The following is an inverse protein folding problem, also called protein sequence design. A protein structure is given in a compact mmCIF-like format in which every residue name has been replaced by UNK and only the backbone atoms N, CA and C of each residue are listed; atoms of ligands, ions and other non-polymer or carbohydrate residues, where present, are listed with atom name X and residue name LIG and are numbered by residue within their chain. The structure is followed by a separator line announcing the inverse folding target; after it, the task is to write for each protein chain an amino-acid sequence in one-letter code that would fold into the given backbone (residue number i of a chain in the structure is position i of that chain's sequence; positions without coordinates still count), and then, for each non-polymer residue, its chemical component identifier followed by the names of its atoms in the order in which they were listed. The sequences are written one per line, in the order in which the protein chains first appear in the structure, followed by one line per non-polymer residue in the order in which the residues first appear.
data_IF_349390474128
#
_entry.id   IF_349390474128
#
_cell.length_a   1.000
_cell.length_b   1.000
_cell.length_c   1.000
_cell.angle_alpha   90.00
_cell.angle_beta   90.00
_cell.angle_gamma   90.00
#
_symmetry.space_group_name_H-M   'P 1'
#
loop_
_entity.id
_entity.type
_entity.pdbx_description
1 polymer ?
#
# COMPACT_ATOMS: atom_id res chain seq x y z
N UNK A 1 44.99 -0.96 2.25
CA UNK A 1 44.07 -1.33 0.87
C UNK A 1 43.97 -2.79 0.60
N UNK A 2 43.12 -3.42 0.75
CA UNK A 2 42.87 -5.04 0.26
C UNK A 2 42.45 -5.11 -0.91
N UNK A 3 42.82 -5.75 -1.73
CA UNK A 3 42.41 -5.84 -3.50
C UNK A 3 42.05 -7.10 -2.89
N UNK A 4 40.72 -7.71 -3.46
CA UNK A 4 39.95 -8.93 -3.57
C UNK A 4 39.75 -9.29 -5.49
N UNK A 5 39.96 -9.71 -5.92
CA UNK A 5 40.72 -10.14 -7.52
C UNK A 5 39.85 -11.58 -7.25
N UNK A 6 38.54 -11.64 -7.78
CA UNK A 6 37.52 -13.02 -7.76
C UNK A 6 37.42 -13.28 -9.40
N UNK A 7 37.92 -14.03 -9.56
CA UNK A 7 38.16 -14.96 -11.04
C UNK A 7 37.38 -16.20 -11.08
N UNK A 8 36.14 -16.67 -11.67
CA UNK A 8 35.97 -17.64 -12.03
C UNK A 8 36.34 -18.07 -14.02
N UNK A 9 36.91 -19.01 -13.92
CA UNK A 9 37.28 -19.20 -15.57
C UNK A 9 35.96 -20.59 -15.92
N UNK A 10 35.11 -20.75 -15.22
CA UNK A 10 33.90 -21.20 -15.64
C UNK A 10 32.55 -21.54 -14.85
N UNK A 11 31.13 -20.92 -16.01
CA UNK A 11 30.46 -21.78 -14.95
C UNK A 11 29.28 -22.47 -16.12
N UNK A 12 28.82 -23.98 -15.46
CA UNK A 12 28.73 -25.01 -16.57
C UNK A 12 27.40 -24.50 -17.97
N UNK A 13 27.23 -23.00 -17.48
CA UNK A 13 25.58 -22.58 -18.77
C UNK A 13 26.61 -21.04 -18.94
N UNK A 14 27.46 -20.73 -19.07
CA UNK A 14 28.16 -19.33 -19.72
C UNK A 14 29.34 -18.50 -19.34
N UNK A 15 29.62 -17.27 -19.85
CA UNK A 15 30.95 -16.98 -19.59
C UNK A 15 31.19 -16.74 -18.16
N UNK A 16 32.44 -16.57 -17.70
CA UNK A 16 32.68 -16.51 -16.84
C UNK A 16 32.71 -14.90 -16.11
N UNK A 17 33.13 -14.59 -14.69
CA UNK A 17 33.00 -12.91 -14.40
C UNK A 17 34.35 -13.25 -13.68
N UNK A 18 34.93 -11.21 -13.93
CA UNK A 18 35.59 -11.14 -13.63
C UNK A 18 35.79 -9.99 -12.47
N UNK A 19 35.59 -9.97 -11.28
CA UNK A 19 35.35 -9.19 -10.45
C UNK A 19 36.23 -8.52 -9.32
N UNK A 20 36.76 -6.90 -9.05
CA UNK A 20 37.59 -6.27 -8.12
C UNK A 20 36.96 -5.67 -7.16
N UNK A 21 37.20 -6.12 -6.26
CA UNK A 21 36.74 -5.58 -4.48
C UNK A 21 37.86 -4.75 -3.85
N UNK A 22 37.50 -3.79 -3.72
CA UNK A 22 38.90 -2.87 -3.34
C UNK A 22 38.37 -1.93 -1.43
N UNK A 23 38.77 -2.29 -0.42
CA UNK A 23 38.65 -2.30 0.55
C UNK A 23 39.80 -1.46 1.31
N UNK A 24 39.38 0.00 1.71
CA UNK A 24 40.13 0.78 2.46
C UNK A 24 39.71 1.55 3.39
N UNK A 25 40.27 1.48 4.66
CA UNK A 25 40.15 2.22 5.59
C UNK A 25 39.94 3.86 5.26
N UNK A 26 40.01 4.74 4.19
CA UNK A 26 40.36 5.57 3.27
C UNK A 26 39.89 6.13 1.97
N UNK A 27 38.95 5.39 1.88
CA UNK A 27 37.93 5.36 0.48
C UNK A 27 37.20 6.74 0.99
N UNK A 28 37.56 7.89 0.22
CA UNK A 28 36.53 9.09 -0.28
C UNK A 28 35.22 8.53 -0.17
N UNK A 29 34.30 8.87 0.59
CA UNK A 29 33.50 8.20 0.88
C UNK A 29 32.10 8.54 -0.26
N UNK A 30 32.11 9.55 -0.43
CA UNK A 30 31.42 10.94 -1.78
C UNK A 30 32.47 11.97 -1.89
N UNK A 31 32.37 12.51 -2.93
CA UNK A 31 33.02 13.87 -3.36
C UNK A 31 32.20 15.11 -2.14
N UNK A 32 33.11 16.49 -2.14
CA UNK A 32 32.24 17.26 -1.51
C UNK A 32 31.12 17.59 -2.03
N UNK A 33 30.20 18.34 -1.25
CA UNK A 33 28.55 18.59 -1.37
C UNK A 33 28.37 17.29 -1.31
N UNK A 34 28.12 15.99 -1.24
CA UNK A 34 27.42 14.83 -1.37
C UNK A 34 26.69 14.07 0.18
N UNK A 35 25.87 13.95 0.35
CA UNK A 35 25.37 12.85 1.80
C UNK A 35 25.87 11.52 1.08
N UNK A 36 26.28 10.70 2.32
CA UNK A 36 26.45 9.00 1.96
C UNK A 36 25.25 8.76 2.69
N UNK A 37 24.30 7.71 1.41
CA UNK A 37 23.38 6.99 1.99
C UNK A 37 23.87 5.70 2.10
N UNK A 38 23.23 4.80 3.36
CA UNK A 38 23.15 3.80 3.69
C UNK A 38 23.59 2.91 2.41
N UNK A 39 23.19 2.70 1.16
CA UNK A 39 23.42 1.92 0.81
C UNK A 39 25.03 2.10 -0.13
N UNK A 40 25.62 3.23 0.73
CA UNK A 40 26.79 3.68 -0.31
C UNK A 40 26.69 4.69 -1.37
N UNK A 41 25.45 4.82 -2.00
CA UNK A 41 25.17 5.94 -2.45
C UNK A 41 25.58 7.12 -2.55
N UNK A 42 26.12 8.18 -3.60
CA UNK A 42 26.69 9.24 -3.31
C UNK A 42 25.07 10.41 -3.87
N UNK A 43 24.44 10.67 -3.23
CA UNK A 43 23.62 12.51 -3.68
C UNK A 43 23.90 13.53 -3.60
N UNK A 44 23.56 14.46 -4.18
CA UNK A 44 24.33 15.90 -3.86
C UNK A 44 23.55 16.35 -2.63
N UNK A 45 24.36 16.64 -1.47
CA UNK A 45 23.92 17.39 -0.45
C UNK A 45 22.90 18.43 -0.78
N UNK A 46 21.97 18.94 -1.55
CA UNK A 46 20.98 19.58 -1.94
C UNK A 46 19.69 18.78 -2.47
N UNK A 47 20.08 17.63 -2.16
CA UNK A 47 18.76 16.61 -2.25
C UNK A 47 18.45 15.82 -1.10
N UNK A 48 19.03 16.85 -0.05
CA UNK A 48 18.44 16.07 1.53
C UNK A 48 17.39 16.74 1.76
N UNK A 49 16.65 16.09 2.41
CA UNK A 49 15.35 16.27 2.46
C UNK A 49 14.66 17.52 1.61
N UNK A 50 14.46 16.68 0.45
CA UNK A 50 13.57 17.60 -0.68
C UNK A 50 12.32 16.82 -0.91
N UNK A 51 11.94 15.48 -0.17
CA UNK A 51 10.84 15.21 -0.41
C UNK A 51 10.36 14.10 -1.31
N UNK A 52 12.28 13.69 -2.46
CA UNK A 52 12.27 12.67 -3.05
C UNK A 52 13.24 11.51 -2.53
N UNK A 53 12.74 10.08 -2.93
CA UNK A 53 14.17 9.46 -2.63
C UNK A 53 14.89 9.25 -3.70
N UNK A 54 15.84 10.19 -3.41
CA UNK A 54 17.24 9.94 -4.27
C UNK A 54 18.25 8.67 -3.90
N UNK A 55 18.83 8.69 -3.26
CA UNK A 55 19.27 7.41 -2.17
C UNK A 55 19.01 6.08 -2.49
N UNK A 56 17.41 6.06 -2.98
CA UNK A 56 17.42 4.21 -2.97
C UNK A 56 16.93 3.50 -1.81
N UNK A 57 17.20 4.54 -1.12
CA UNK A 57 17.08 3.91 0.59
C UNK A 57 16.18 4.87 1.98
N UNK A 58 15.85 6.22 1.13
CA UNK A 58 15.29 7.09 2.00
C UNK A 58 15.81 7.54 3.08
N UNK A 59 17.42 7.60 3.00
CA UNK A 59 18.77 8.13 4.09
C UNK A 59 18.82 9.38 3.89
N UNK A 60 18.37 10.14 2.27
CA UNK A 60 18.28 11.51 1.97
C UNK A 60 16.79 12.44 3.31
N UNK A 61 16.07 11.19 3.17
CA UNK A 61 14.49 12.29 3.84
C UNK A 61 14.66 12.00 5.03
N UNK A 62 15.86 11.26 5.56
CA UNK A 62 15.64 10.76 7.14
C UNK A 62 16.29 11.97 8.11
N UNK A 63 15.73 12.12 9.18
CA UNK A 63 16.28 13.29 10.21
C UNK A 63 15.89 14.63 9.66
N UNK A 64 15.08 15.26 8.90
CA UNK A 64 14.77 16.22 8.47
C UNK A 64 13.78 17.30 9.27
N UNK A 65 13.74 16.97 10.71
CA UNK A 65 13.32 17.64 11.65
C UNK A 65 11.95 18.49 10.75
N UNK A 66 10.84 17.69 10.08
CA UNK A 66 9.26 17.51 9.57
C UNK A 66 8.53 17.22 10.32
N UNK A 67 7.70 18.18 10.95
CA UNK A 67 6.68 17.95 11.88
C UNK A 67 5.91 16.72 11.51
N UNK A 68 5.05 15.36 12.57
CA UNK A 68 4.16 15.02 12.09
C UNK A 68 2.89 15.63 11.80
N UNK A 69 2.16 15.57 10.65
CA UNK A 69 0.79 16.12 10.48
C UNK A 69 -0.16 15.66 10.22
N UNK A 70 -1.41 15.73 10.75
CA UNK A 70 -2.45 15.49 10.85
C UNK A 70 -3.70 16.36 10.45
N UNK A 71 -3.75 16.39 8.89
CA UNK A 71 -5.03 17.31 8.30
C UNK A 71 -6.02 17.43 8.78
N UNK A 72 -6.59 18.66 8.97
CA UNK A 72 -7.90 19.02 9.30
C UNK A 72 -8.30 18.76 8.28
N UNK A 73 -8.30 18.80 6.55
CA UNK A 73 -9.04 18.38 5.40
C UNK A 73 -8.44 17.50 5.12
N UNK A 74 -8.56 16.29 5.58
CA UNK A 74 -8.39 14.48 5.28
C UNK A 74 -9.62 14.61 4.46
N UNK A 75 -9.53 13.35 3.15
CA UNK A 75 -10.58 13.08 2.24
C UNK A 75 -11.30 14.03 1.57
N UNK A 76 -10.64 15.06 1.14
CA UNK A 76 -10.88 15.73 0.06
C UNK A 76 -10.15 15.49 -0.76
N UNK A 77 -10.07 14.73 -2.06
CA UNK A 77 -8.83 14.82 -3.22
C UNK A 77 -8.76 16.08 -3.99
N UNK A 78 -7.90 16.38 -4.34
CA UNK A 78 -7.80 17.50 -5.35
C UNK A 78 -8.37 17.07 -6.91
N UNK A 79 -8.15 15.77 -7.01
CA UNK A 79 -8.55 15.51 -8.40
C UNK A 79 -10.09 14.34 -7.85
N UNK A 80 -11.00 14.97 -8.12
CA UNK A 80 -12.23 13.83 -8.29
C UNK A 80 -12.31 12.50 -8.40
N UNK A 81 -12.70 11.62 -8.15
CA UNK A 81 -12.73 10.62 -8.42
C UNK A 81 -14.07 10.63 -9.34
N UNK A 82 -14.01 9.37 -10.51
CA UNK A 82 -15.73 9.39 -10.69
C UNK A 82 -16.42 8.47 -10.04
N UNK A 83 -17.61 8.85 -9.49
CA UNK A 83 -18.58 8.15 -8.69
C UNK A 83 -19.69 7.34 -9.73
N UNK A 84 -19.91 8.31 -10.81
CA UNK A 84 -21.12 8.16 -11.42
C UNK A 84 -20.58 6.54 -12.30
N UNK A 85 -21.42 5.59 -12.03
CA UNK A 85 -21.83 4.34 -13.12
C UNK A 85 -22.36 4.55 -14.43
N UNK A 86 -21.67 4.81 -15.28
CA UNK A 86 -22.50 5.43 -16.35
C UNK A 86 -21.99 4.27 -17.89
N UNK A 87 -21.46 2.76 -17.31
CA UNK A 87 -21.20 2.08 -17.93
C UNK A 87 -22.16 0.55 -18.02
N UNK A 88 -22.31 0.49 -18.93
CA UNK A 88 -23.35 -0.89 -19.10
C UNK A 88 -22.84 -2.16 -19.68
N UNK A 89 -21.22 -1.67 -20.16
CA UNK A 89 -20.24 -3.17 -20.02
C UNK A 89 -19.54 -3.42 -18.87
N UNK A 90 -19.53 -4.37 -18.82
CA UNK A 90 -19.63 -5.55 -17.51
C UNK A 90 -17.82 -5.91 -17.10
N UNK A 91 -17.21 -4.69 -17.10
CA UNK A 91 -16.22 -5.10 -16.79
C UNK A 91 -15.75 -5.87 -15.25
N UNK A 92 -15.25 -6.48 -15.33
CA UNK A 92 -14.77 -7.59 -14.43
C UNK A 92 -14.18 -7.07 -13.66
N UNK A 93 -13.62 -7.18 -12.60
CA UNK A 93 -12.61 -6.36 -11.63
C UNK A 93 -12.09 -5.16 -11.38
N UNK A 94 -13.69 -4.21 -11.47
CA UNK A 94 -13.60 -3.24 -11.67
C UNK A 94 -13.66 -1.89 -12.95
N UNK A 95 -13.54 -0.53 -12.64
CA UNK A 95 -12.98 0.33 -13.34
C UNK A 95 -11.44 0.94 -13.39
N UNK A 96 -10.90 1.84 -14.47
CA UNK A 96 -9.99 1.91 -14.47
C UNK A 96 -10.29 3.51 -13.53
N UNK A 97 -9.49 3.69 -12.14
CA UNK A 97 -9.44 5.43 -11.67
C UNK A 97 -8.98 6.29 -12.53
N UNK A 98 -9.20 7.74 -12.02
CA UNK A 98 -8.91 8.70 -12.57
C UNK A 98 -7.48 8.53 -12.14
N UNK A 99 -5.92 8.92 -12.76
CA UNK A 99 -5.08 8.86 -12.28
C UNK A 99 -5.27 10.01 -10.94
N UNK A 100 -4.59 9.33 -9.88
CA UNK A 100 -4.40 10.60 -8.61
C UNK A 100 -5.65 11.18 -8.11
N UNK A 101 -6.68 10.55 -8.47
CA UNK A 101 -7.72 10.57 -7.63
C UNK A 101 -8.35 9.84 -6.42
N UNK A 102 -7.64 8.96 -6.14
CA UNK A 102 -7.58 8.52 -5.06
C UNK A 102 -5.81 8.40 -3.82
N UNK A 103 -5.88 9.62 -3.64
CA UNK A 103 -4.47 10.28 -3.56
C UNK A 103 -4.19 9.84 -2.04
N UNK A 104 -5.00 8.66 -1.04
CA UNK A 104 -4.59 8.39 -0.06
C UNK A 104 -4.08 6.38 -0.38
N UNK A 105 -4.71 6.43 -1.34
CA UNK A 105 -4.07 4.78 -1.90
C UNK A 105 -2.24 4.58 -1.81
N UNK A 106 -2.12 4.02 -0.82
CA UNK A 106 -0.54 3.08 -0.69
C UNK A 106 -0.52 1.66 -1.26
N UNK A 107 0.97 1.46 -1.66
CA UNK A 107 1.21 0.10 -2.70
C UNK A 107 2.66 -0.17 -1.76
N UNK A 108 2.23 -1.18 -1.19
CA UNK A 108 3.58 -1.93 -0.02
C UNK A 108 4.04 -2.74 -1.48
N UNK A 109 5.42 -2.50 -1.42
CA UNK A 109 6.28 -3.32 -2.54
C UNK A 109 7.35 -4.06 -1.69
N UNK A 110 7.95 -4.94 -2.14
CA UNK A 110 9.33 -5.55 -1.83
C UNK A 110 10.00 -4.94 -1.99
N UNK A 111 11.22 -4.56 -0.95
CA UNK A 111 12.17 -3.63 -1.92
C UNK A 111 12.70 -4.38 -2.92
N UNK A 112 13.16 -5.24 -3.06
CA UNK A 112 14.44 -6.21 -3.60
C UNK A 112 14.05 -6.46 -5.11
N UNK A 113 12.42 -6.26 -5.32
CA UNK A 113 11.93 -6.64 -6.67
C UNK A 113 11.66 -5.60 -7.36
N UNK A 114 11.95 -5.14 -8.71
CA UNK A 114 11.75 -3.79 -9.12
C UNK A 114 11.46 -4.22 -10.79
N UNK A 115 10.48 -3.95 -11.49
CA UNK A 115 9.73 -1.89 -11.56
C UNK A 115 8.49 -2.20 -10.63
N UNK A 116 8.08 -3.59 -10.42
CA UNK A 116 7.08 -3.64 -9.30
C UNK A 116 7.19 -4.96 -8.72
N UNK A 117 6.83 -4.83 -7.50
CA UNK A 117 6.71 -6.06 -5.99
C UNK A 117 5.58 -5.74 -4.92
N UNK A 118 4.96 -4.89 -5.89
CA UNK A 118 3.43 -4.76 -5.12
C UNK A 118 2.64 -6.26 -4.44
N UNK A 119 2.60 -5.85 -3.69
CA UNK A 119 2.36 -7.04 -2.64
C UNK A 119 0.90 -6.66 -1.61
N UNK A 120 0.49 -5.64 -1.07
CA UNK A 120 -0.89 -5.74 -0.58
C UNK A 120 -1.07 -4.04 -0.87
N UNK A 121 -2.59 -3.04 -0.68
CA UNK A 121 -2.74 -1.72 -0.56
C UNK A 121 -2.51 -1.50 0.56
N UNK A 122 -2.64 -0.13 0.91
CA UNK A 122 -2.44 0.69 2.02
C UNK A 122 -3.11 1.84 2.09
N UNK A 123 -3.65 2.49 3.14
CA UNK A 123 -4.01 3.89 3.33
C UNK A 123 -3.55 4.83 3.94
N UNK A 124 -3.10 5.82 3.38
CA UNK A 124 -2.41 7.20 4.20
C UNK A 124 -3.27 7.82 5.07
N UNK A 125 -2.99 7.86 6.25
CA UNK A 125 -4.17 8.21 7.16
C UNK A 125 -3.72 9.67 8.02
N UNK A 126 -2.32 10.06 8.02
CA UNK A 126 -1.58 11.29 8.17
C UNK A 126 0.01 10.89 7.54
N UNK A 127 0.39 12.61 7.86
CA UNK A 127 1.86 12.62 6.95
C UNK A 127 2.67 11.55 7.05
N UNK A 128 2.75 10.35 7.96
CA UNK A 128 3.70 9.66 8.68
C UNK A 128 3.15 8.15 9.05
N UNK A 129 2.21 8.05 8.85
CA UNK A 129 1.21 6.67 9.34
C UNK A 129 0.57 6.17 7.97
N UNK A 130 0.50 4.78 7.62
CA UNK A 130 0.21 4.02 7.16
C UNK A 130 -0.99 2.94 7.55
N UNK A 131 -2.14 2.87 7.29
CA UNK A 131 -3.12 2.03 7.49
C UNK A 131 -3.22 0.62 6.50
N UNK A 132 -3.00 -0.34 7.07
CA UNK A 132 -3.39 -1.71 5.99
C UNK A 132 -3.50 -2.42 6.92
N UNK A 133 -3.96 -3.89 6.17
CA UNK A 133 -4.10 -5.18 7.03
C UNK A 133 -2.81 -5.85 7.51
N UNK A 134 -3.01 -6.61 8.55
CA UNK A 134 -2.12 -7.17 9.45
C UNK A 134 -1.48 -8.19 8.89
N UNK A 135 -2.11 -9.35 8.05
CA UNK A 135 -2.43 -10.09 7.33
C UNK A 135 -0.74 -10.11 6.21
N UNK A 136 -0.80 -8.50 5.40
CA UNK A 136 0.55 -8.13 4.72
C UNK A 136 1.63 -8.70 5.05
N UNK A 137 2.05 -8.64 6.48
CA UNK A 137 3.11 -9.11 7.17
C UNK A 137 3.75 -10.63 7.76
N UNK A 138 2.93 -11.56 7.42
CA UNK A 138 2.17 -12.70 7.60
C UNK A 138 4.06 -13.44 7.50
N UNK A 139 4.39 -13.09 6.56
CA UNK A 139 5.60 -13.75 5.95
C UNK A 139 6.91 -13.65 5.97
N UNK A 140 6.82 -12.30 6.16
CA UNK A 140 7.57 -11.47 6.68
C UNK A 140 7.40 -9.98 7.47
N UNK A 141 7.61 -9.83 8.58
CA UNK A 141 7.18 -8.86 9.78
C UNK A 141 8.03 -7.78 9.63
N UNK A 142 9.63 -8.33 8.85
CA UNK A 142 10.64 -7.10 9.33
C UNK A 142 10.03 -5.64 8.16
N UNK A 143 10.54 -4.65 8.98
CA UNK A 143 10.34 -3.30 8.55
C UNK A 143 10.97 -3.48 6.93
N UNK A 144 12.33 -3.42 7.00
CA UNK A 144 13.30 -3.62 5.96
C UNK A 144 12.51 -4.21 4.63
N UNK A 145 11.95 -5.05 4.71
CA UNK A 145 11.21 -5.74 3.96
C UNK A 145 10.56 -4.82 3.16
N UNK A 146 9.70 -3.80 3.13
CA UNK A 146 8.88 -3.32 2.97
C UNK A 146 9.01 -1.57 2.15
N UNK A 147 8.57 -1.19 0.57
CA UNK A 147 8.91 0.26 0.37
C UNK A 147 7.43 0.45 0.37
N UNK A 148 7.19 1.49 0.68
CA UNK A 148 6.22 2.38 0.72
C UNK A 148 6.02 3.59 -0.39
N UNK A 149 5.14 2.91 -1.38
CA UNK A 149 4.61 3.96 -2.85
C UNK A 149 3.28 4.80 -1.95
N UNK A 150 3.48 6.35 -2.54
CA UNK A 150 2.08 7.39 -2.54
C UNK A 150 1.60 7.78 -3.39
N UNK A 151 1.04 8.34 -4.04
CA UNK A 151 0.72 8.95 -5.26
C UNK A 151 1.08 8.08 -6.41
N UNK A 152 1.27 6.40 -6.95
CA UNK A 152 1.14 5.97 -7.50
C UNK A 152 -0.23 5.78 -8.28
N UNK A 153 -0.30 6.03 -9.73
CA UNK A 153 -1.17 5.18 -10.78
C UNK A 153 -0.81 3.83 -11.08
N UNK A 154 0.39 3.98 -12.00
CA UNK A 154 0.95 3.02 -12.57
C UNK A 154 1.94 2.12 -11.94
N UNK A 155 1.47 0.04 -11.80
CA UNK A 155 2.42 -0.45 -11.55
C UNK A 155 3.88 -0.47 -11.51
N UNK A 156 4.11 -0.32 -13.21
CA UNK A 156 5.50 -0.70 -13.59
C UNK A 156 6.33 0.61 -14.02
N UNK A 157 5.53 1.72 -13.23
CA UNK A 157 6.43 3.20 -13.91
C UNK A 157 6.25 4.09 -12.73
N UNK A 158 7.17 4.23 -12.28
CA UNK A 158 7.36 5.93 -11.26
C UNK A 158 6.42 6.90 -11.72
N UNK A 159 5.53 7.51 -10.95
CA UNK A 159 4.43 8.60 -11.58
C UNK A 159 5.08 9.75 -11.11
N UNK A 160 4.65 11.21 -11.60
CA UNK A 160 5.24 12.38 -11.70
C UNK A 160 4.29 12.58 -10.09
N UNK A 161 5.30 12.84 -9.09
CA UNK A 161 4.31 13.43 -7.35
C UNK A 161 4.73 12.13 -6.99
N UNK A 162 4.83 11.06 -7.12
CA UNK A 162 4.97 9.90 -6.34
C UNK A 162 6.15 10.18 -5.18
N UNK A 163 6.08 9.39 -4.02
CA UNK A 163 6.89 9.52 -2.87
C UNK A 163 7.04 8.29 -2.50
N UNK A 164 8.11 7.90 -2.09
CA UNK A 164 8.78 7.02 -1.60
C UNK A 164 9.15 6.91 -0.45
N UNK A 165 8.72 6.23 0.71
CA UNK A 165 8.93 5.98 1.80
C UNK A 165 8.92 4.38 2.26
N UNK A 166 10.34 4.37 3.54
CA UNK A 166 10.47 2.83 3.81
C UNK A 166 9.59 2.79 5.39
N UNK A 167 9.72 1.71 5.99
CA UNK A 167 8.72 1.28 7.19
C UNK A 167 9.85 1.41 8.10
N UNK A 168 9.76 2.01 9.21
CA UNK A 168 10.56 2.13 10.31
C UNK A 168 10.07 0.94 11.71
N UNK A 169 8.57 1.21 11.22
CA UNK A 169 8.05 0.46 12.23
C UNK A 169 6.53 -0.20 11.41
N UNK A 170 6.38 -1.66 12.32
CA UNK A 170 4.86 -2.13 11.85
C UNK A 170 4.66 -2.31 13.04
N UNK A 171 3.14 -2.25 13.57
CA UNK A 171 2.26 -2.26 14.20
C UNK A 171 0.84 -3.09 14.43
N UNK A 172 0.43 -4.62 14.18
CA UNK A 172 -0.57 -4.71 14.41
C UNK A 172 -1.87 -4.62 15.29
N UNK A 173 -2.66 -4.52 15.55
CA UNK A 173 -3.61 -4.83 16.26
C UNK A 173 -3.41 -6.23 17.33
N UNK A 174 -3.44 -5.91 18.51
CA UNK A 174 -3.64 -4.96 19.28
C UNK A 174 -2.47 -4.93 19.94
N UNK A 175 -1.01 -4.00 19.45
CA UNK A 175 0.27 -4.04 19.65
C UNK A 175 0.95 -5.10 19.57
N UNK A 176 0.57 -5.81 18.45
CA UNK A 176 1.30 -6.73 18.03
C UNK A 176 2.98 -6.02 17.19
N UNK A 177 3.97 -6.67 17.35
CA UNK A 177 4.87 -6.35 16.56
C UNK A 177 6.45 -8.30 16.26
N UNK A 178 6.72 -7.60 15.13
CA UNK A 178 7.64 -8.51 14.82
C UNK A 178 7.72 -10.13 14.71
N UNK A 179 7.74 -10.86 15.59
CA UNK A 179 7.96 -12.09 15.49
C UNK A 179 5.83 -12.64 16.52
N UNK A 180 5.78 -11.51 16.92
CA UNK A 180 4.32 -11.51 17.33
C UNK A 180 3.13 -11.47 16.41
N UNK A 181 3.59 -10.45 15.37
CA UNK A 181 2.72 -10.77 14.30
C UNK A 181 3.09 -11.87 13.16
N UNK A 182 3.88 -12.11 13.64
CA UNK A 182 4.05 -13.76 12.53
C UNK A 182 3.56 -14.62 13.01
N UNK A 183 2.55 -15.29 12.20
CA UNK A 183 1.15 -16.52 12.68
C UNK A 183 0.07 -15.58 13.38
N UNK A 184 -0.22 -14.19 13.51
CA UNK A 184 -1.25 -13.97 13.63
C UNK A 184 -2.21 -13.78 13.26
N UNK A 185 -3.38 -14.76 12.78
CA UNK A 185 -4.17 -14.82 12.17
C UNK A 185 -5.43 -14.55 12.67
N UNK A 186 -6.36 -13.26 13.10
CA UNK A 186 -7.63 -13.16 13.83
C UNK A 186 -8.39 -12.92 12.69
N UNK A 187 -9.29 -13.62 11.99
CA UNK A 187 -10.07 -13.08 10.90
C UNK A 187 -10.53 -12.15 10.74
N UNK A 188 -10.91 -11.95 12.58
CA UNK A 188 -11.92 -10.94 12.86
C UNK A 188 -10.56 -9.30 13.29
N UNK A 189 -9.47 -9.53 13.31
CA UNK A 189 -9.03 -8.00 14.08
C UNK A 189 -7.74 -7.74 13.03
N UNK A 190 -7.54 -8.12 11.65
CA UNK A 190 -6.81 -7.84 10.58
C UNK A 190 -6.05 -6.35 10.11
N UNK A 191 -6.26 -6.18 11.31
CA UNK A 191 -5.39 -4.23 11.27
C UNK A 191 -3.86 -3.67 11.12
N UNK A 192 -3.17 -3.25 10.41
CA UNK A 192 -1.92 -2.82 10.88
C UNK A 192 -2.09 -1.53 10.63
N UNK A 193 -0.81 -0.82 11.61
CA UNK A 193 0.08 0.55 10.89
C UNK A 193 1.40 0.29 10.67
N UNK A 194 1.52 1.29 9.94
CA UNK A 194 3.01 1.40 9.78
C UNK A 194 3.14 2.85 9.68
N UNK A 195 4.82 2.68 10.19
CA UNK A 195 5.03 4.27 10.69
C UNK A 195 6.35 4.35 9.88
N UNK A 196 6.16 5.40 9.02
CA UNK A 196 6.97 5.33 7.61
C UNK A 196 8.61 6.57 8.63
N UNK A 197 9.65 6.15 7.95
CA UNK A 197 10.80 6.44 8.21
C UNK A 197 10.93 7.91 7.87
N UNK A 198 10.01 8.48 7.07
CA UNK A 198 9.93 10.38 7.55
C UNK A 198 8.73 10.34 6.80
N UNK A 199 8.03 11.70 7.21
CA UNK A 199 6.54 12.42 7.11
C UNK A 199 6.55 12.37 5.46
N UNK A 200 5.80 12.35 4.50
CA UNK A 200 5.15 12.65 3.29
C UNK A 200 5.05 13.96 2.84
N UNK A 201 4.89 14.33 2.18
CA UNK A 201 5.06 16.06 1.79
C UNK A 201 3.30 15.90 1.21
N UNK A 202 2.34 16.32 1.63
CA UNK A 202 1.04 16.72 1.34
C UNK A 202 0.75 17.55 -0.57
N UNK A 203 0.50 16.91 -1.48
CA UNK A 203 0.40 17.40 -2.49
C UNK A 203 -0.93 17.20 -3.35
N UNK A 204 -1.18 17.15 -4.31
CA UNK A 204 -2.28 17.20 -4.92
C UNK A 204 -2.51 15.81 -5.54
N UNK A 205 -1.21 14.89 -5.53
CA UNK A 205 -1.31 13.43 -5.68
C UNK A 205 -1.23 12.44 -4.34
N UNK A 206 -0.59 13.32 -3.14
CA UNK A 206 -0.22 12.29 -1.53
C UNK A 206 -1.38 13.35 -0.72
N UNK A 207 -2.64 12.43 -0.46
CA UNK A 207 -3.38 12.90 0.99
C UNK A 207 -4.11 12.35 1.67
N UNK A 208 -4.29 12.21 3.03
CA UNK A 208 -4.62 11.14 4.01
C UNK A 208 -6.35 10.93 3.54
N UNK A 209 -6.73 9.91 3.61
CA UNK A 209 -7.81 9.74 3.92
C UNK A 209 -8.63 10.27 5.29
N UNK A 210 -9.85 10.15 5.90
CA UNK A 210 -10.42 10.43 7.08
C UNK A 210 -10.43 9.23 7.78
N UNK A 211 -9.68 9.30 8.97
CA UNK A 211 -10.51 8.31 10.12
C UNK A 211 -11.88 8.71 10.29
N UNK A 212 -12.75 7.14 10.79
CA UNK A 212 -13.98 7.60 11.75
C UNK A 212 -13.80 7.73 12.91
N UNK A 213 -14.75 8.24 13.40
CA UNK A 213 -14.97 8.44 14.84
C UNK A 213 -14.83 6.53 15.68
N UNK A 214 -14.65 6.21 17.10
CA UNK A 214 -14.67 5.24 17.34
C UNK A 214 -16.73 4.73 17.30
N UNK A 215 -16.55 3.60 17.19
CA UNK A 215 -17.64 2.83 17.16
C UNK A 215 -18.82 3.44 15.74
N UNK A 216 -18.17 4.05 15.21
CA UNK A 216 -19.19 4.58 13.76
C UNK A 216 -19.43 3.47 12.83
N UNK A 217 -20.83 2.72 12.83
CA UNK A 217 -21.12 1.93 12.46
C UNK A 217 -21.68 2.87 11.10
N UNK A 218 -21.72 1.73 10.03
CA UNK A 218 -22.39 2.23 8.44
C UNK A 218 -23.77 1.61 8.48
N UNK A 219 -24.43 2.32 7.42
CA UNK A 219 -25.78 1.90 7.04
C UNK A 219 -25.71 1.04 6.07
N UNK A 220 -26.60 -0.86 6.09
CA UNK A 220 -26.54 -1.10 5.06
C UNK A 220 -27.44 -0.29 4.12
N UNK A 221 -26.53 -0.64 2.39
CA UNK A 221 -26.89 0.24 1.28
C UNK A 221 -26.34 1.63 0.86
N UNK A 222 -25.26 2.06 2.30
CA UNK A 222 -24.55 3.00 1.86
C UNK A 222 -23.50 2.14 0.89
N UNK A 223 -23.36 3.36 -0.25
CA UNK A 223 -21.95 2.89 -1.36
C UNK A 223 -21.13 3.49 -1.11
N UNK A 224 -19.69 2.50 -1.18
CA UNK A 224 -18.20 2.70 -0.61
C UNK A 224 -17.22 2.33 -1.74
N UNK A 225 -16.54 2.91 -2.01
CA UNK A 225 -15.16 2.24 -3.23
C UNK A 225 -14.15 1.65 -2.34
N UNK A 226 -13.86 0.68 -2.91
CA UNK A 226 -12.38 -0.36 -2.87
C UNK A 226 -11.48 0.39 -4.18
N UNK A 227 -10.40 0.22 -3.82
CA UNK A 227 -9.60 0.80 -4.79
C UNK A 227 -8.13 -0.15 -4.95
N UNK A 228 -7.63 -0.50 -5.46
CA UNK A 228 -6.42 -1.33 -5.73
C UNK A 228 -5.81 -1.88 -7.04
N UNK A 229 -4.81 -2.65 -6.81
CA UNK A 229 -4.12 -2.83 -8.05
C UNK A 229 -3.99 -4.57 -7.93
N UNK A 230 -5.21 -5.25 -7.48
CA UNK A 230 -5.15 -6.60 -7.62
C UNK A 230 -4.65 -7.06 -8.60
N UNK A 231 -5.48 -8.83 -8.45
CA UNK A 231 -5.27 -9.17 -9.59
C UNK A 231 -6.51 -9.48 -10.59
N UNK A 232 -6.57 -8.77 -11.99
CA UNK A 232 -7.42 -9.23 -12.63
C UNK A 232 -7.74 -10.27 -13.49
N UNK A 233 -8.89 -10.39 -13.78
CA UNK A 233 -9.35 -12.04 -14.26
C UNK A 233 -9.25 -11.42 -15.83
N UNK A 234 -8.05 -11.31 -16.02
CA UNK A 234 -7.65 -10.94 -17.60
C UNK A 234 -8.93 -9.85 -18.14
N UNK A 235 -8.93 -9.04 -17.10
CA UNK A 235 -9.93 -8.18 -18.06
C UNK A 235 -9.24 -6.49 -18.40
N UNK A 236 -7.89 -6.62 -18.15
CA UNK A 236 -7.12 -5.60 -18.87
C UNK A 236 -6.67 -4.78 -17.91
N UNK A 237 -5.79 -3.30 -18.28
CA UNK A 237 -5.72 -2.41 -17.83
C UNK A 237 -5.23 -2.91 -16.23
N UNK A 238 -4.04 -4.35 -15.89
CA UNK A 238 -3.28 -4.65 -14.81
C UNK A 238 -2.65 -3.77 -14.10
N UNK A 239 -1.82 -2.69 -15.37
CA UNK A 239 -0.10 -2.08 -15.19
C UNK A 239 -0.79 -0.74 -14.05
N UNK A 240 -2.69 -0.38 -14.14
CA UNK A 240 -2.94 0.62 -13.01
C UNK A 240 -4.04 0.49 -12.42
N UNK A 241 -4.13 1.58 -11.46
CA UNK A 241 -5.10 1.86 -10.13
C UNK A 241 -6.98 1.19 -10.95
N UNK A 242 -7.17 0.68 -10.19
CA UNK A 242 -9.13 -0.01 -10.40
C UNK A 242 -9.63 0.59 -9.06
N UNK A 243 -10.71 0.90 -9.55
CA UNK A 243 -12.04 1.39 -8.33
C UNK A 243 -13.22 0.57 -8.69
N UNK A 244 -13.55 -0.07 -7.48
CA UNK A 244 -15.32 -0.62 -7.76
C UNK A 244 -15.99 0.25 -6.68
N UNK A 245 -16.95 0.04 -6.70
CA UNK A 245 -18.21 0.55 -6.10
C UNK A 245 -18.54 -0.85 -5.24
N UNK A 246 -18.75 -0.46 -3.72
CA UNK A 246 -19.38 -1.64 -2.91
C UNK A 246 -20.07 -1.27 -2.11
N UNK A 247 -21.39 -2.29 -1.89
CA UNK A 247 -22.89 -1.82 -1.13
C UNK A 247 -22.54 -2.58 0.17
N UNK A 248 -22.53 -1.76 0.79
CA UNK A 248 -22.64 -1.99 2.28
C UNK A 248 -23.72 -3.04 2.32
N UNK A 249 -23.78 -4.32 3.58
CA UNK A 249 -24.51 -5.33 3.36
C UNK A 249 -25.05 -5.21 5.09
N UNK A 250 -26.59 -5.52 5.48
CA UNK A 250 -27.17 -5.71 6.29
C UNK A 250 -26.64 -6.95 7.29
N UNK A 251 -26.34 -7.05 9.11
CA UNK A 251 -25.92 -8.25 9.37
C UNK A 251 -26.56 -9.43 9.55
N UNK A 252 -28.22 -9.29 8.98
CA UNK A 252 -28.89 -10.72 8.49
C UNK A 252 -28.15 -11.24 7.22
N UNK A 253 -27.90 -9.91 6.09
CA UNK A 253 -27.47 -10.99 4.91
C UNK A 253 -25.77 -10.94 4.99
N UNK A 254 -25.06 -10.56 6.11
CA UNK A 254 -23.74 -11.47 6.51
C UNK A 254 -23.61 -12.25 7.78
N UNK A 255 -22.92 -13.42 7.11
CA UNK A 255 -22.68 -14.54 8.04
C UNK A 255 -20.89 -14.41 9.14
N UNK A 256 -20.93 -12.90 9.10
CA UNK A 256 -19.71 -12.45 9.89
C UNK A 256 -20.38 -11.49 11.30
N UNK A 257 -19.21 -11.28 11.91
CA UNK A 257 -18.87 -10.22 13.24
C UNK A 257 -18.88 -9.12 12.85
N UNK A 258 -20.26 -8.24 12.36
CA UNK A 258 -20.04 -6.77 12.02
C UNK A 258 -19.75 -6.25 13.71
N UNK A 259 -19.12 -6.45 14.31
CA UNK A 259 -18.62 -5.93 15.45
C UNK A 259 -17.11 -5.34 14.57
N UNK A 260 -16.60 -6.43 14.42
CA UNK A 260 -15.28 -6.50 14.10
C UNK A 260 -15.21 -6.03 12.96
N UNK A 261 -16.22 -6.17 11.80
CA UNK A 261 -16.06 -6.58 10.49
C UNK A 261 -17.21 -5.48 9.28
N UNK A 262 -16.54 -5.52 8.87
CA UNK A 262 -17.69 -4.70 7.51
C UNK A 262 -17.93 -5.56 5.87
N UNK A 263 -18.70 -5.84 5.99
CA UNK A 263 -19.73 -6.83 5.04
C UNK A 263 -19.96 -6.45 3.56
N UNK A 264 -19.70 -6.27 2.74
CA UNK A 264 -20.15 -5.70 1.31
C UNK A 264 -20.42 -6.35 0.12
N UNK A 265 -21.48 -6.07 -0.99
CA UNK A 265 -21.23 -6.50 -1.95
C UNK A 265 -21.19 -5.93 -2.99
N UNK A 266 -21.44 -6.68 -4.27
CA UNK A 266 -21.19 -5.30 -5.32
C UNK A 266 -22.83 -5.85 -6.09
N UNK A 267 -23.18 -5.20 -6.38
CA UNK A 267 -25.15 -5.17 -7.02
C UNK A 267 -25.22 -5.97 -8.73
N UNK A 268 -23.85 -6.44 -9.00
CA UNK A 268 -23.66 -7.01 -10.46
C UNK A 268 -23.29 -8.43 -9.63
N UNK A 269 -22.44 -8.99 -8.74
CA UNK A 269 -21.98 -10.06 -8.23
C UNK A 269 -20.63 -10.65 -9.13
N UNK A 270 -20.19 -9.59 -9.87
CA UNK A 270 -18.95 -9.93 -10.75
C UNK A 270 -17.21 -8.68 -10.15
N UNK A 271 -17.66 -8.25 -9.40
CA UNK A 271 -16.92 -7.31 -8.67
C UNK A 271 -16.47 -7.55 -7.02
N UNK A 272 -14.75 -7.48 -7.16
CA UNK A 272 -14.74 -8.06 -5.84
C UNK A 272 -12.85 -7.85 -5.40
N UNK A 273 -12.29 -7.56 -4.75
CA UNK A 273 -11.17 -7.00 -4.36
C UNK A 273 -10.39 -8.25 -4.54
N UNK A 274 -9.46 -8.72 -4.86
CA UNK A 274 -8.53 -9.80 -5.59
C UNK A 274 -6.89 -9.76 -4.40
N UNK A 275 -6.58 -11.41 -5.23
CA UNK A 275 -4.88 -10.98 -4.44
C UNK A 275 -4.31 -9.51 -4.77
N UNK A 276 -3.28 -9.01 -3.91
CA UNK A 276 -2.56 -7.69 -4.26
C UNK A 276 -3.79 -6.32 -3.53
N UNK A 277 -4.65 -6.50 -3.84
CA UNK A 277 -5.98 -5.67 -3.02
C UNK A 277 -6.00 -5.84 -1.43
N UNK A 278 -5.09 -6.83 -0.66
CA UNK A 278 -5.25 -7.03 0.67
C UNK A 278 -4.52 -5.75 1.06
N UNK A 279 -5.27 -5.25 2.24
CA UNK A 279 -4.84 -3.89 3.28
C UNK A 279 -5.14 -2.74 2.60
N UNK A 280 -5.71 -2.95 1.17
CA UNK A 280 -6.11 -1.42 0.52
C UNK A 280 -7.48 -1.21 1.24
N UNK A 281 -7.60 0.36 0.86
CA UNK A 281 -8.87 0.64 2.14
C UNK A 281 -10.37 0.19 1.19
N UNK A 282 -11.38 0.49 2.21
CA UNK A 282 -12.93 0.59 1.84
C UNK A 282 -12.82 1.83 1.82
N UNK A 283 -13.15 3.29 1.18
CA UNK A 283 -13.61 4.59 1.58
C UNK A 283 -15.38 4.59 1.34
N UNK A 284 -15.48 5.68 1.98
CA UNK A 284 -17.18 5.97 1.87
C UNK A 284 -17.36 7.54 1.68
N UNK A 285 -17.81 8.06 1.11
CA UNK A 285 -18.05 9.58 1.16
C UNK A 285 -19.17 9.64 1.97
N UNK A 286 -19.03 10.32 2.86
CA UNK A 286 -19.78 10.73 4.24
C UNK A 286 -19.89 12.31 4.33
N UNK A 287 -20.66 13.07 3.61
CA UNK A 287 -21.06 14.55 3.85
C UNK A 287 -19.97 14.85 2.72
N UNK A 288 -19.44 15.66 3.00
CA UNK A 288 -18.13 16.76 2.12
C UNK A 288 -16.76 15.58 2.06
N UNK A 289 -16.60 14.70 2.49
CA UNK A 289 -15.26 14.14 2.69
C UNK A 289 -15.34 12.40 2.94
N UNK A 290 -14.22 11.52 2.32
CA UNK A 290 -13.85 10.77 2.10
C UNK A 290 -13.17 10.03 3.45
N UNK A 291 -14.09 9.06 3.99
CA UNK A 291 -13.61 7.98 5.17
C UNK A 291 -12.96 6.86 5.14
N UNK A 292 -11.76 6.48 5.73
CA UNK A 292 -11.33 4.62 5.59
C UNK A 292 -12.56 4.34 6.47
N UNK A 293 -13.43 3.49 6.23
CA UNK A 293 -14.27 2.86 7.09
C UNK A 293 -13.69 1.01 7.45
N UNK A 294 -13.05 0.95 6.67
CA UNK A 294 -12.40 -0.78 6.43
C UNK A 294 -11.40 -0.67 5.58
N UNK A 295 -10.51 -1.91 6.28
CA UNK A 295 -9.06 -2.30 5.28
C UNK A 295 -9.79 -3.61 4.38
N UNK A 296 -8.87 -3.95 3.64
CA UNK A 296 -9.41 -5.25 2.55
C UNK A 296 -8.79 -6.32 3.35
N UNK A 297 -9.59 -7.45 4.11
CA UNK A 297 -8.83 -8.19 4.57
C UNK A 297 -9.05 -9.66 4.04
N UNK A 298 -10.21 -10.19 3.91
CA UNK A 298 -10.29 -11.77 3.10
C UNK A 298 -11.92 -11.16 2.29
N UNK A 299 -11.95 -12.49 1.38
CA UNK A 299 -13.37 -12.51 0.60
C UNK A 299 -13.92 -14.10 0.89
N UNK A 300 -15.04 -13.96 1.21
CA UNK A 300 -15.64 -15.30 2.04
C UNK A 300 -15.86 -16.54 1.09
N UNK A 301 -15.83 -16.70 -0.05
CA UNK A 301 -15.70 -17.37 -1.64
C UNK A 301 -14.94 -17.47 -2.24
N UNK A 302 -13.17 -17.28 -1.89
CA UNK A 302 -12.17 -17.07 -2.50
C UNK A 302 -11.93 -18.71 -2.26
N UNK A 303 -11.89 -19.81 -2.83
CA UNK A 303 -10.66 -21.47 -2.67
C UNK A 303 -9.51 -20.72 -2.64
N UNK A 304 -8.95 -21.13 -1.22
CA UNK A 304 -7.27 -21.27 -1.56
C UNK A 304 -6.73 -22.25 -2.65
N UNK A 305 -7.60 -22.79 -2.90
CA UNK A 305 -7.31 -24.20 -4.03
C UNK A 305 -7.51 -23.44 -5.17
N UNK A 306 -8.48 -22.15 -5.51
CA UNK A 306 -8.82 -22.10 -6.99
C UNK A 306 -8.38 -20.45 -7.45
N UNK A 307 -7.70 -19.62 -6.46
CA UNK A 307 -7.54 -19.06 -7.02
C UNK A 307 -8.56 -17.46 -7.80
N UNK A 308 -9.39 -17.83 -7.30
CA UNK A 308 -10.57 -17.24 -7.89
C UNK A 308 -11.60 -16.33 -7.41
N UNK A 309 -11.03 -14.86 -7.48
CA UNK A 309 -11.90 -13.65 -6.70
C UNK A 309 -12.99 -13.28 -7.23
N UNK A 310 -14.10 -13.01 -6.91
CA UNK A 310 -15.32 -12.36 -7.99
C UNK A 310 -15.92 -13.54 -8.19
N UNK A 311 -16.87 -14.71 -7.46
CA UNK A 311 -17.67 -15.32 -7.50
C UNK A 311 -18.77 -14.71 -7.89
N UNK A 312 -19.83 -15.59 -8.64
CA UNK A 312 -20.85 -14.65 -8.32
C UNK A 312 -21.54 -14.67 -7.18
N UNK A 313 -22.26 -14.30 -6.00
CA UNK A 313 -22.70 -14.21 -4.91
C UNK A 313 -21.39 -13.74 -3.57
N UNK A 314 -20.15 -13.96 -4.32
CA UNK A 314 -19.57 -13.23 -3.54
C UNK A 314 -19.60 -12.33 -2.49
N UNK A 315 -19.28 -11.96 -0.92
CA UNK A 315 -19.52 -11.20 -0.27
C UNK A 315 -17.86 -10.57 0.38
N UNK A 316 -17.33 -9.56 0.06
CA UNK A 316 -15.87 -8.87 0.91
C UNK A 316 -16.62 -8.80 1.92
N UNK A 317 -14.69 -8.90 2.76
CA UNK A 317 -15.21 -8.66 4.13
C UNK A 317 -13.88 -7.93 4.54
N UNK A 318 -14.05 -6.50 5.00
CA UNK A 318 -13.27 -5.72 5.15
C UNK A 318 -13.05 -5.92 6.66
N UNK A 319 -11.90 -5.97 7.66
CA UNK A 319 -11.19 -5.03 8.99
C UNK A 319 -12.58 -3.70 8.96
N UNK A 320 -12.51 -3.73 10.07
CA UNK A 320 -13.77 -2.32 10.37
C UNK A 320 -12.59 -1.25 10.95
N UNK A 321 -12.69 -0.13 10.69
CA UNK A 321 -11.34 0.55 10.85
C UNK A 321 -12.20 1.07 12.52
N UNK A 322 -13.50 1.54 12.46
CA UNK A 322 -13.95 1.98 13.42
C UNK A 322 -13.99 1.63 14.53
N UNK A 323 -13.82 0.39 15.05
CA UNK A 323 -13.63 -0.65 16.07
C UNK A 323 -12.21 -0.76 16.84
N UNK A 324 -11.23 -0.16 16.47
CA UNK A 324 -9.74 -0.36 16.82
C UNK A 324 -9.12 1.75 17.30
#
# INVERSE_FOLDING_TARGET
MIKLVFNTDYMGTGRGFHVYYEASPYIEECPANHIVCKNRNCVPSNKKCDGTDDCEDGTDEQDCGRPVITPADCGIPAIKPKTTYSSPDRIVGGEPAIPHSWPWQVSLQQFYIEPNAHSCGGTLINSQWVLTAAHCFKFNPDPMYYRIHMGSHHKYKKDKGEQIRYAERIIGYPDLEMEKLRGHWGVKDDIALIKLNAPVEFTDTVQPACLPSLGWDLQPGTQCYATGWGETRGSGFDHVLKQTVQTVLSTSECDHDTTHQICVNHRNYFNSPCHGDSGGPLVCMLGPRWYVMGDTSYATAGNFMGGLCAMPQNKVIFSKVSDK
#
